data_IF_576096197796
#
_entry.id   IF_576096197796
#
_cell.length_a   1.000
_cell.length_b   1.000
_cell.length_c   1.000
_cell.angle_alpha   90.00
_cell.angle_beta   90.00
_cell.angle_gamma   90.00
#
_symmetry.space_group_name_H-M   'P 1'
#
loop_
_entity.id
_entity.type
_entity.pdbx_description
1 polymer ?
#
# COMPACT_ATOMS: atom_id res chain seq x y z
N UNK A 1 -20.54 8.50 -8.63
CA UNK A 1 -21.33 8.98 -7.69
C UNK A 1 -21.29 8.61 -6.72
N UNK A 2 -20.84 9.31 -5.09
CA UNK A 2 -20.31 9.13 -3.94
C UNK A 2 -21.09 9.76 -2.87
N UNK A 3 -21.93 9.47 -2.19
CA UNK A 3 -22.60 9.95 -1.18
C UNK A 3 -21.87 9.52 0.30
N UNK A 4 -21.80 10.78 1.32
CA UNK A 4 -21.10 10.51 2.76
C UNK A 4 -22.39 10.11 3.54
N UNK A 5 -22.24 9.20 4.37
CA UNK A 5 -22.89 8.52 5.38
C UNK A 5 -22.41 8.46 6.89
N UNK A 6 -23.18 9.31 7.34
CA UNK A 6 -22.82 8.63 9.06
C UNK A 6 -23.14 7.44 9.35
N UNK A 7 -22.31 6.31 10.10
CA UNK A 7 -22.64 5.25 11.07
C UNK A 7 -22.25 5.14 12.81
N UNK A 8 -22.97 4.88 12.81
CA UNK A 8 -22.90 4.47 14.19
C UNK A 8 -21.59 3.42 14.40
N UNK A 9 -20.95 4.20 14.95
CA UNK A 9 -19.66 2.55 15.43
C UNK A 9 -19.88 1.52 16.42
N UNK A 10 -20.18 -0.04 15.71
CA UNK A 10 -20.34 -0.83 16.53
C UNK A 10 -18.89 -1.41 17.34
N UNK A 11 -19.04 -1.04 18.76
CA UNK A 11 -17.87 -1.42 19.84
C UNK A 11 -17.62 -3.07 19.77
N UNK A 12 -16.70 -3.80 19.64
CA UNK A 12 -16.28 -4.96 19.44
C UNK A 12 -15.91 -5.02 21.03
N UNK A 13 -15.95 -6.59 21.39
CA UNK A 13 -15.18 -7.17 22.23
C UNK A 13 -13.92 -6.79 22.43
N UNK A 14 -13.61 -6.36 24.44
CA UNK A 14 -12.50 -6.59 24.21
C UNK A 14 -11.35 -7.41 24.51
N UNK A 15 -10.40 -7.44 23.36
CA UNK A 15 -9.18 -8.59 23.64
C UNK A 15 -8.11 -7.87 24.90
N UNK A 16 -7.24 -8.77 25.24
CA UNK A 16 -6.27 -8.40 26.22
C UNK A 16 -4.63 -8.86 25.39
N UNK A 17 -4.71 -8.85 24.07
CA UNK A 17 -4.14 -8.83 23.18
C UNK A 17 -2.90 -7.41 22.91
N UNK A 18 -1.27 -8.01 23.03
CA UNK A 18 -0.94 -7.02 22.36
C UNK A 18 0.51 -7.22 21.55
N UNK A 19 0.53 -6.21 20.92
CA UNK A 19 1.46 -6.80 19.54
C UNK A 19 2.69 -5.54 19.44
N UNK A 20 3.75 -5.95 19.42
CA UNK A 20 4.75 -5.13 19.13
C UNK A 20 5.10 -5.51 17.97
N UNK A 21 5.46 -4.21 16.54
CA UNK A 21 5.75 -4.37 15.45
C UNK A 21 6.91 -3.39 14.86
N UNK A 22 7.60 -3.83 14.41
CA UNK A 22 9.43 -3.50 13.63
C UNK A 22 9.13 -3.94 12.47
N UNK A 23 9.24 -2.68 11.48
CA UNK A 23 9.25 -2.29 10.09
C UNK A 23 10.38 -2.42 9.75
N UNK A 24 10.42 -3.09 8.38
CA UNK A 24 11.38 -3.50 7.72
C UNK A 24 11.35 -3.30 6.02
N UNK A 25 12.45 -3.11 5.21
CA UNK A 25 12.74 -3.37 4.25
C UNK A 25 12.89 -4.26 3.40
N UNK A 26 13.47 -5.82 4.27
CA UNK A 26 13.26 -7.11 4.02
C UNK A 26 12.30 -7.50 3.61
N UNK A 27 11.29 -7.64 4.54
CA UNK A 27 9.98 -7.72 5.16
C UNK A 27 9.59 -6.47 5.51
N UNK A 28 7.98 -6.63 5.43
CA UNK A 28 7.16 -4.89 5.41
C UNK A 28 7.14 -5.05 6.90
N UNK A 29 7.01 -6.07 7.61
CA UNK A 29 6.46 -5.86 9.49
C UNK A 29 6.36 -7.19 9.59
N UNK A 30 7.53 -7.08 11.04
CA UNK A 30 7.58 -8.52 11.61
C UNK A 30 7.12 -8.08 13.10
N UNK A 31 6.42 -9.06 13.88
CA UNK A 31 5.68 -8.98 15.08
C UNK A 31 6.27 -9.53 16.34
N UNK A 32 5.73 -9.12 17.60
CA UNK A 32 6.79 -9.74 18.50
C UNK A 32 6.52 -11.01 18.88
N UNK A 33 5.20 -11.68 18.16
CA UNK A 33 4.36 -13.23 18.05
C UNK A 33 5.64 -14.10 17.12
N UNK A 34 6.14 -13.61 16.62
CA UNK A 34 7.20 -13.99 15.31
C UNK A 34 6.32 -13.51 13.86
N UNK A 35 5.20 -13.50 13.69
CA UNK A 35 4.41 -13.69 12.30
C UNK A 35 5.46 -12.34 11.33
N UNK A 36 5.51 -12.96 10.42
CA UNK A 36 6.30 -11.97 9.11
C UNK A 36 4.95 -11.74 7.96
N UNK A 37 5.05 -10.17 7.69
CA UNK A 37 4.41 -9.49 6.72
C UNK A 37 4.81 -9.45 5.72
N UNK A 38 4.67 -9.93 4.84
CA UNK A 38 5.61 -9.52 3.03
C UNK A 38 4.46 -7.89 2.53
N UNK A 39 5.56 -7.32 1.74
CA UNK A 39 5.22 -6.49 0.85
C UNK A 39 4.39 -7.09 0.06
N UNK A 40 3.06 -6.96 -0.43
CA UNK A 40 2.29 -7.05 -1.51
C UNK A 40 2.98 -7.60 -2.30
N UNK A 41 2.84 -8.63 -3.67
CA UNK A 41 3.48 -8.74 -4.20
C UNK A 41 2.44 -8.83 -5.58
N UNK A 42 2.42 -8.71 -6.45
CA UNK A 42 4.19 -8.53 -7.24
C UNK A 42 4.76 -7.04 -7.66
N UNK A 43 4.53 -6.04 -6.16
CA UNK A 43 4.50 -4.98 -6.03
C UNK A 43 6.83 -4.74 -7.29
N UNK A 44 7.11 -5.65 -6.90
CA UNK A 44 8.66 -5.80 -7.31
C UNK A 44 8.02 -5.43 -8.72
N UNK A 45 7.65 -6.55 -9.39
CA UNK A 45 7.72 -6.43 -10.92
C UNK A 45 6.99 -5.23 -11.76
N UNK A 46 6.06 -4.17 -10.76
CA UNK A 46 5.21 -3.55 -11.24
C UNK A 46 6.08 -2.16 -11.41
N UNK A 47 7.51 -1.89 -10.03
CA UNK A 47 8.09 -1.18 -9.81
C UNK A 47 9.36 -1.25 -11.47
N UNK A 48 9.37 -2.36 -11.50
CA UNK A 48 10.17 -3.01 -12.42
C UNK A 48 10.01 -2.31 -13.76
N UNK A 49 8.14 -2.52 -14.27
CA UNK A 49 7.80 -2.18 -15.00
C UNK A 49 7.35 -0.54 -15.67
N UNK A 50 7.75 -0.07 -13.91
CA UNK A 50 7.25 1.52 -13.62
C UNK A 50 8.75 2.07 -14.34
N UNK A 51 9.71 1.81 -14.05
CA UNK A 51 10.83 2.42 -14.31
C UNK A 51 11.20 1.77 -15.74
N UNK A 52 10.97 0.93 -16.41
CA UNK A 52 11.15 0.97 -17.64
C UNK A 52 9.83 1.77 -18.61
N UNK A 53 8.76 2.66 -18.42
CA UNK A 53 8.39 2.88 -18.99
C UNK A 53 8.53 4.44 -19.06
N UNK A 54 8.97 4.95 -17.53
CA UNK A 54 9.52 5.86 -17.46
C UNK A 54 10.94 6.60 -18.05
N UNK A 55 11.58 5.49 -18.30
CA UNK A 55 12.65 6.12 -18.86
C UNK A 55 12.43 6.71 -20.61
N UNK A 56 11.45 5.73 -21.53
CA UNK A 56 11.42 6.21 -22.83
C UNK A 56 10.02 7.60 -22.78
N UNK A 57 9.69 8.04 -21.54
CA UNK A 57 9.00 8.99 -21.14
C UNK A 57 9.53 9.98 -21.35
N UNK A 58 10.89 10.11 -20.55
CA UNK A 58 12.17 11.11 -20.52
C UNK A 58 12.75 11.47 -21.55
N UNK A 59 12.77 10.98 -22.59
CA UNK A 59 13.29 11.02 -23.94
C UNK A 59 12.32 11.97 -24.77
N UNK A 60 11.01 12.02 -24.22
CA UNK A 60 10.17 12.17 -25.38
C UNK A 60 9.62 13.97 -25.23
N UNK A 61 9.40 14.25 -26.34
CA UNK A 61 8.93 15.51 -26.88
C UNK A 61 7.78 15.94 -26.09
N UNK A 62 7.83 16.70 -24.77
CA UNK A 62 6.42 17.36 -24.18
C UNK A 62 5.65 18.22 -25.06
N UNK A 63 4.07 17.59 -24.80
CA UNK A 63 3.40 18.01 -25.89
C UNK A 63 2.79 17.24 -26.93
N UNK A 64 3.99 16.36 -27.54
CA UNK A 64 3.56 15.46 -28.56
C UNK A 64 2.81 14.43 -28.55
N UNK A 65 2.14 14.04 -29.48
CA UNK A 65 1.09 12.68 -29.57
C UNK A 65 1.74 11.75 -28.71
N UNK A 66 3.00 11.24 -29.24
CA UNK A 66 3.67 10.09 -28.32
C UNK A 66 3.69 10.62 -26.66
N UNK A 67 4.27 11.35 -26.60
CA UNK A 67 4.89 12.00 -25.26
C UNK A 67 3.34 11.71 -24.10
N UNK A 68 2.24 11.80 -24.55
CA UNK A 68 0.82 12.09 -24.13
C UNK A 68 0.38 10.52 -24.01
N UNK A 69 0.68 9.61 -25.19
CA UNK A 69 0.92 8.26 -25.14
C UNK A 69 1.47 7.59 -24.15
N UNK A 70 2.60 8.12 -23.58
CA UNK A 70 3.71 7.59 -22.88
C UNK A 70 3.52 8.47 -21.21
N UNK A 71 2.81 9.06 -21.38
CA UNK A 71 2.50 10.05 -19.62
C UNK A 71 1.38 9.36 -19.40
N UNK A 72 0.16 8.76 -20.03
CA UNK A 72 -0.96 8.12 -19.70
C UNK A 72 -0.51 6.99 -19.40
N UNK A 73 0.27 5.94 -19.96
CA UNK A 73 0.63 4.44 -19.67
C UNK A 73 1.48 4.88 -18.38
N UNK A 74 2.56 5.70 -18.24
CA UNK A 74 3.19 5.90 -16.52
C UNK A 74 1.97 5.99 -15.40
N UNK A 75 1.08 7.12 -15.90
CA UNK A 75 -0.05 7.36 -14.95
C UNK A 75 -1.01 6.22 -14.38
N UNK A 76 -1.20 5.53 -15.41
CA UNK A 76 -2.30 4.43 -15.19
C UNK A 76 -1.21 3.25 -14.33
N UNK A 77 -0.17 3.51 -14.67
CA UNK A 77 0.76 2.26 -13.67
C UNK A 77 0.77 2.61 -11.98
N UNK A 78 1.07 4.17 -12.02
CA UNK A 78 1.37 4.72 -11.01
C UNK A 78 0.15 4.72 -10.11
N UNK A 79 -1.29 4.74 -10.60
CA UNK A 79 -2.20 4.33 -9.86
C UNK A 79 -2.52 3.49 -9.44
N UNK A 80 -2.32 1.96 -10.18
CA UNK A 80 -2.30 0.72 -9.80
C UNK A 80 -1.65 0.53 -9.01
N UNK A 81 -0.33 1.11 -8.81
CA UNK A 81 0.85 0.88 -7.65
C UNK A 81 0.09 1.28 -6.21
N UNK A 82 -0.03 2.50 -6.46
CA UNK A 82 -1.10 3.70 -5.68
C UNK A 82 -2.38 2.88 -4.41
N UNK A 83 -3.05 2.31 -5.62
CA UNK A 83 -4.00 1.35 -5.30
C UNK A 83 -3.89 0.06 -4.35
N UNK A 84 -2.49 -0.76 -4.99
CA UNK A 84 -2.09 -1.60 -4.60
C UNK A 84 -1.52 -1.45 -2.93
N UNK A 85 -0.99 -0.38 -2.82
CA UNK A 85 -0.76 -0.04 -1.46
C UNK A 85 -1.89 0.13 -0.58
N UNK A 86 -2.50 1.04 -1.18
CA UNK A 86 -3.47 1.37 -0.18
C UNK A 86 -4.48 0.54 0.39
N UNK A 87 -4.72 -0.34 -0.76
CA UNK A 87 -5.40 -1.54 -0.05
C UNK A 87 -4.76 -2.60 0.99
N UNK A 88 -3.76 -3.00 0.74
CA UNK A 88 -2.75 -3.88 1.83
C UNK A 88 -2.66 -3.12 2.98
N UNK A 89 -2.14 -1.63 2.99
CA UNK A 89 -2.31 -1.35 4.39
C UNK A 89 -3.79 -1.03 4.96
N UNK A 90 -4.61 -0.74 4.48
CA UNK A 90 -5.87 -0.83 5.08
C UNK A 90 -6.22 -2.06 5.60
N UNK A 91 -5.75 -3.30 4.67
CA UNK A 91 -6.58 -4.74 5.25
C UNK A 91 -5.39 -5.03 6.82
N UNK A 92 -3.83 -4.99 6.09
CA UNK A 92 -3.06 -4.64 7.45
C UNK A 92 -3.88 -4.29 8.52
N UNK A 93 -4.02 -2.77 8.69
CA UNK A 93 -4.13 -1.97 9.85
C UNK A 93 -6.02 -2.67 10.55
N UNK A 94 -6.95 -2.91 9.68
CA UNK A 94 -7.72 -3.57 9.98
C UNK A 94 -7.70 -4.58 11.24
N UNK A 95 -6.73 -5.55 10.56
CA UNK A 95 -6.37 -6.78 11.23
C UNK A 95 -5.79 -6.62 12.38
N UNK A 96 -4.71 -5.43 12.49
CA UNK A 96 -3.91 -5.51 14.05
C UNK A 96 -4.95 -5.16 14.54
N UNK A 97 -5.70 -4.11 14.26
CA UNK A 97 -6.49 -3.51 15.14
C UNK A 97 -7.85 -3.78 15.51
N UNK A 98 -8.14 -4.94 14.94
CA UNK A 98 -9.17 -6.02 15.46
C UNK A 98 -8.81 -6.54 16.84
N UNK A 99 -7.45 -7.29 16.25
CA UNK A 99 -7.14 -8.59 17.41
C UNK A 99 -5.97 -8.32 18.26
N UNK A 100 -5.99 -6.52 18.16
CA UNK A 100 -4.96 -6.09 19.32
C UNK A 100 -5.59 -5.21 20.17
N UNK A 101 -5.51 -4.73 21.77
CA UNK A 101 -5.71 -3.64 21.85
C UNK A 101 -4.28 -2.71 22.06
N UNK A 102 -3.13 -3.41 21.87
CA UNK A 102 -2.13 -2.42 22.52
C UNK A 102 -1.35 -3.19 21.08
N UNK A 103 -0.95 -1.61 20.74
CA UNK A 103 0.06 -1.23 19.27
C UNK A 103 1.41 -1.25 19.36
N UNK A 104 2.47 -1.29 19.89
CA UNK A 104 3.54 -0.63 19.67
C UNK A 104 4.38 -0.96 18.93
N UNK A 105 4.88 0.31 18.00
CA UNK A 105 5.70 0.22 17.14
C UNK A 105 7.07 0.94 17.04
N UNK A 106 7.94 0.23 16.49
CA UNK A 106 9.41 0.37 16.74
C UNK A 106 9.76 0.67 14.64
N UNK A 107 10.76 1.45 14.71
CA UNK A 107 11.13 2.09 13.20
C UNK A 107 12.49 2.40 13.58
#
# INVERSE_FOLDING_TARGET
>A
MSFVVEIQPEILPKTDNSVGIDLGIKTFATFSDGTKIDAPKPLKKRIKKLRKLSKPLSHKTKGSKRYEKARVRVAKLHAKLKDTRTDFLHKLSTKIIRENQTIVLEV
#
